data_IF_429561899168
#
_entry.id   IF_429561899168
#
_cell.length_a   1.000
_cell.length_b   1.000
_cell.length_c   1.000
_cell.angle_alpha   90.00
_cell.angle_beta   90.00
_cell.angle_gamma   90.00
#
_symmetry.space_group_name_H-M   'P 1'
#
loop_
_entity.id
_entity.type
_entity.pdbx_description
1 polymer ?
#
# COMPACT_ATOMS: atom_id res chain seq x y z
N UNK A 1 8.25 4.69 -3.11
CA UNK A 1 8.48 4.98 -2.10
C UNK A 1 8.33 3.61 -1.27
N UNK A 2 7.09 2.71 -1.03
CA UNK A 2 6.85 1.55 -0.36
C UNK A 2 7.97 0.52 -0.63
N UNK A 3 8.42 -0.10 -1.46
CA UNK A 3 9.50 -0.75 -1.15
C UNK A 3 10.50 -0.52 -0.51
N UNK A 4 11.26 1.01 -0.83
CA UNK A 4 12.42 1.71 0.22
C UNK A 4 12.09 1.76 1.54
N UNK A 5 10.77 2.20 1.84
CA UNK A 5 10.36 2.04 3.15
C UNK A 5 11.00 0.52 4.28
N UNK A 6 10.11 -0.52 3.40
CA UNK A 6 10.38 -1.76 3.67
C UNK A 6 11.72 -2.18 3.75
N UNK A 7 12.63 -2.06 3.01
CA UNK A 7 14.29 -1.94 2.73
C UNK A 7 14.80 -1.16 3.38
N UNK A 8 14.62 -0.23 3.98
CA UNK A 8 14.94 0.77 5.36
C UNK A 8 14.52 0.34 6.72
N UNK A 9 13.79 -1.16 6.43
CA UNK A 9 13.00 -1.91 7.49
C UNK A 9 11.95 -1.04 8.66
N UNK A 10 11.12 -0.26 7.33
CA UNK A 10 9.80 0.17 8.11
C UNK A 10 8.71 -0.90 9.08
N UNK A 11 8.31 -0.99 10.00
CA UNK A 11 7.11 -2.60 10.52
C UNK A 11 6.04 -2.30 9.61
N UNK A 12 5.66 -1.16 8.97
CA UNK A 12 4.14 -0.79 8.06
C UNK A 12 4.63 0.39 7.24
N UNK A 13 3.43 -0.37 6.47
CA UNK A 13 3.10 0.92 5.38
C UNK A 13 1.64 1.60 5.59
N UNK A 14 1.88 2.77 5.44
CA UNK A 14 -0.08 3.47 5.28
C UNK A 14 0.28 3.43 3.90
N UNK A 15 -1.34 2.68 2.98
CA UNK A 15 -1.05 3.59 1.33
C UNK A 15 -2.95 3.34 1.53
N UNK A 16 -2.91 4.68 1.12
CA UNK A 16 -4.58 5.32 0.47
C UNK A 16 -4.89 4.96 -0.33
N UNK A 17 -6.03 4.10 -0.70
CA UNK A 17 -6.47 3.98 -2.06
C UNK A 17 -7.87 3.96 -2.67
N UNK A 18 -8.20 4.49 -3.24
CA UNK A 18 -9.75 4.52 -3.85
C UNK A 18 -10.21 3.91 -5.55
N UNK A 19 -11.22 3.62 -5.66
CA UNK A 19 -11.63 3.37 -6.56
C UNK A 19 -11.86 3.84 -8.06
N UNK A 20 -11.98 5.53 -7.62
CA UNK A 20 -12.02 6.87 -8.44
C UNK A 20 -11.02 7.43 -8.26
N UNK A 21 -9.71 7.81 -8.29
CA UNK A 21 -9.09 8.38 -7.56
C UNK A 21 -8.80 10.15 -8.03
N UNK A 22 -9.40 10.08 -9.34
CA UNK A 22 -10.32 11.55 -9.58
C UNK A 22 -11.37 12.43 -9.08
N UNK A 23 -11.70 11.22 -8.40
CA UNK A 23 -13.12 11.66 -7.65
C UNK A 23 -13.04 11.48 -6.29
N UNK A 24 -11.74 11.58 -5.73
CA UNK A 24 -11.68 11.33 -4.50
C UNK A 24 -11.68 12.96 -3.71
N UNK A 25 -12.29 12.75 -2.07
CA UNK A 25 -13.04 13.81 -1.55
C UNK A 25 -11.39 14.75 -1.08
N UNK A 26 -10.51 13.78 -0.92
CA UNK A 26 -9.26 14.03 -0.50
C UNK A 26 -8.00 13.43 -1.14
N UNK A 27 -6.73 13.78 -1.54
CA UNK A 27 -5.75 13.08 -1.95
C UNK A 27 -5.87 11.97 -2.89
N UNK A 28 -7.05 12.76 -3.88
CA UNK A 28 -6.68 11.99 -5.26
C UNK A 28 -5.17 11.26 -6.13
N UNK A 29 -4.58 12.51 -6.14
CA UNK A 29 -3.43 12.11 -6.89
C UNK A 29 -2.77 11.27 -6.27
N UNK A 30 -2.42 11.04 -4.83
CA UNK A 30 -1.43 10.28 -3.89
C UNK A 30 -2.64 8.76 -4.13
N UNK A 31 -3.47 8.63 -3.91
CA UNK A 31 -4.03 7.43 -4.06
C UNK A 31 -4.00 6.25 -4.79
N UNK A 32 -3.74 5.10 -4.74
CA UNK A 32 -3.55 4.20 -6.14
C UNK A 32 -4.91 3.41 -6.20
N UNK A 33 -5.26 3.19 -7.41
CA UNK A 33 -6.53 2.19 -7.38
C UNK A 33 -6.23 0.79 -7.16
N UNK A 34 -7.18 0.24 -7.17
CA UNK A 34 -7.41 -0.71 -6.32
C UNK A 34 -6.22 -1.98 -7.13
N UNK A 35 -6.79 -2.13 -8.57
CA UNK A 35 -5.81 -2.76 -9.10
C UNK A 35 -4.13 -1.99 -9.08
N UNK A 36 -3.47 -0.82 -8.62
CA UNK A 36 -2.31 -0.68 -9.08
C UNK A 36 -2.18 -0.86 -7.10
N UNK A 37 -2.93 -0.79 -6.66
CA UNK A 37 -2.48 -1.69 -4.90
C UNK A 37 -2.13 -3.09 -4.97
N UNK A 38 -2.77 -3.99 -5.57
CA UNK A 38 -2.52 -5.49 -5.87
C UNK A 38 -1.22 -5.70 -6.63
N UNK A 39 -1.27 -4.91 -7.32
CA UNK A 39 0.24 -4.83 -8.20
C UNK A 39 1.49 -5.22 -7.02
N UNK A 40 1.30 -3.65 -6.35
CA UNK A 40 1.86 -3.41 -5.39
C UNK A 40 2.28 -4.29 -4.21
N UNK A 41 1.22 -4.89 -3.76
CA UNK A 41 1.49 -6.30 -2.88
C UNK A 41 2.14 -7.17 -3.38
N UNK A 42 1.65 -7.55 -4.55
CA UNK A 42 2.87 -8.50 -5.27
C UNK A 42 4.34 -8.26 -5.55
N UNK A 43 4.83 -7.04 -5.56
CA UNK A 43 5.70 -6.41 -5.75
C UNK A 43 6.26 -6.56 -4.27
N UNK A 44 5.89 -6.29 -3.46
CA UNK A 44 6.24 -6.40 -2.20
C UNK A 44 6.45 -7.60 -1.39
N UNK A 45 5.53 -8.29 -1.66
CA UNK A 45 5.76 -10.20 -0.83
C UNK A 45 7.19 -10.63 -0.87
N UNK A 46 7.68 -10.93 -1.97
CA UNK A 46 9.24 -11.39 -2.29
C UNK A 46 10.06 -10.93 -1.23
N UNK A 47 10.08 -9.56 -0.16
CA UNK A 47 10.98 -8.46 0.31
C UNK A 47 10.63 -8.73 1.55
N UNK A 48 10.13 -9.50 2.18
CA UNK A 48 9.44 -9.62 3.73
C UNK A 48 9.82 -11.10 3.98
N UNK A 49 11.06 -11.59 4.52
CA UNK A 49 11.21 -12.60 5.26
C UNK A 49 10.12 -12.65 6.57
N UNK A 50 8.64 -13.27 6.37
CA UNK A 50 7.48 -13.60 7.39
C UNK A 50 7.35 -12.97 8.34
N UNK A 51 7.37 -11.79 8.73
CA UNK A 51 6.59 -11.16 10.28
C UNK A 51 5.40 -11.09 9.88
N UNK A 52 4.32 -12.02 9.61
CA UNK A 52 2.79 -11.79 9.88
C UNK A 52 2.33 -10.59 10.73
N UNK A 53 1.94 -9.55 10.37
CA UNK A 53 1.36 -8.50 10.72
C UNK A 53 0.22 -7.50 9.82
N UNK A 54 -0.28 -8.25 8.76
CA UNK A 54 -1.50 -7.50 7.97
C UNK A 54 -2.11 -7.40 8.82
N UNK A 55 -2.22 -5.83 9.53
CA UNK A 55 -3.41 -5.36 10.08
C UNK A 55 -4.51 -4.98 8.94
N UNK A 56 -5.66 -5.36 8.42
CA UNK A 56 -6.94 -4.89 7.89
C UNK A 56 -7.39 -3.97 8.86
N UNK A 57 -7.66 -2.99 8.34
CA UNK A 57 -8.38 -1.94 8.91
C UNK A 57 -8.96 -1.45 7.59
N UNK A 58 -10.28 -1.77 6.95
CA UNK A 58 -11.13 -0.82 6.55
C UNK A 58 -11.91 -0.74 7.20
N UNK A 59 -12.09 0.50 7.76
CA UNK A 59 -13.59 0.99 8.33
C UNK A 59 -14.23 2.13 7.40
#
# INVERSE_FOLDING_TARGET
MAMAAIAAGADSLMIEVHPNPAKALSDGPQSLTIEAFEQLMLELAPLEPVKKQLLQFAA
#
